data_IF_703949745780
#
_entry.id   IF_703949745780
#
_cell.length_a   1.000
_cell.length_b   1.000
_cell.length_c   1.000
_cell.angle_alpha   90.00
_cell.angle_beta   90.00
_cell.angle_gamma   90.00
#
_symmetry.space_group_name_H-M   'P 1'
#
loop_
_entity.id
_entity.type
_entity.pdbx_description
1 polymer ?
#
# COMPACT_ATOMS: atom_id res chain seq x y z
N UNK A 1 39.76 14.42 4.14
CA UNK A 1 38.35 14.91 3.48
C UNK A 1 38.18 13.57 2.62
N UNK A 2 38.00 12.36 3.04
CA UNK A 2 38.49 11.64 1.78
C UNK A 2 37.66 9.87 1.64
N UNK A 3 36.39 10.42 1.78
CA UNK A 3 35.82 9.30 1.60
C UNK A 3 34.89 9.09 0.19
N UNK A 4 34.86 10.39 -0.65
CA UNK A 4 33.91 10.55 -2.10
C UNK A 4 34.74 9.86 -2.92
N UNK A 5 35.59 10.43 -3.52
CA UNK A 5 36.35 10.43 -4.43
C UNK A 5 36.58 8.76 -4.55
N UNK A 6 36.38 7.66 -4.07
CA UNK A 6 37.05 6.10 -4.85
C UNK A 6 35.38 5.90 -5.39
N UNK A 7 34.26 6.55 -4.96
CA UNK A 7 32.90 5.85 -5.59
C UNK A 7 32.54 6.85 -6.86
N UNK A 8 32.86 8.16 -7.07
CA UNK A 8 33.45 8.79 -8.12
C UNK A 8 33.97 7.97 -9.89
N UNK A 9 35.11 7.70 -9.45
CA UNK A 9 35.85 7.08 -10.28
C UNK A 9 35.82 5.83 -10.27
N UNK A 10 35.00 4.66 -9.70
CA UNK A 10 34.30 3.43 -9.61
C UNK A 10 33.22 3.68 -10.79
N UNK A 11 31.95 4.61 -10.89
CA UNK A 11 30.73 5.25 -11.33
C UNK A 11 30.99 5.28 -12.68
N UNK A 12 32.01 6.24 -12.93
CA UNK A 12 32.27 6.78 -14.48
C UNK A 12 33.14 5.76 -15.24
N UNK A 13 34.45 5.05 -14.38
CA UNK A 13 34.96 3.87 -14.83
C UNK A 13 34.07 2.85 -15.46
N UNK A 14 33.14 2.15 -14.66
CA UNK A 14 32.53 1.06 -15.38
C UNK A 14 31.36 1.30 -16.74
N UNK A 15 30.72 2.68 -16.08
CA UNK A 15 30.20 3.45 -17.32
C UNK A 15 30.55 3.69 -18.49
N UNK A 16 32.02 4.01 -18.82
CA UNK A 16 32.68 4.15 -19.39
C UNK A 16 33.37 2.72 -20.15
N UNK A 17 33.76 2.32 -19.54
CA UNK A 17 33.67 0.65 -19.51
C UNK A 17 32.86 -0.07 -20.67
N UNK A 18 32.17 0.02 -19.88
CA UNK A 18 30.51 -0.74 -20.44
C UNK A 18 30.12 -0.26 -21.59
N UNK A 19 29.87 1.07 -22.10
CA UNK A 19 29.50 1.78 -23.08
C UNK A 19 30.53 1.75 -24.68
N UNK A 20 32.10 1.71 -24.51
CA UNK A 20 33.20 1.61 -25.00
C UNK A 20 33.21 0.05 -25.70
N UNK A 21 32.86 -0.97 -24.47
CA UNK A 21 32.93 -2.19 -25.25
C UNK A 21 31.71 -2.50 -25.79
N UNK A 22 30.50 -1.60 -25.98
CA UNK A 22 29.55 -2.24 -27.03
C UNK A 22 29.40 -0.99 -28.58
N UNK A 23 30.23 0.22 -27.88
CA UNK A 23 30.60 1.33 -29.65
C UNK A 23 31.48 0.43 -30.03
N UNK A 24 32.37 -0.35 -29.85
CA UNK A 24 33.65 -0.45 -30.51
C UNK A 24 34.38 1.04 -30.41
N UNK A 25 35.20 1.33 -31.70
CA UNK A 25 36.31 2.00 -32.07
C UNK A 25 35.69 3.11 -32.39
N UNK A 26 35.44 4.95 -31.81
CA UNK A 26 37.66 4.85 -31.17
C UNK A 26 37.33 4.83 -29.66
N UNK A 27 37.89 4.14 -28.69
CA UNK A 27 38.14 3.76 -27.50
C UNK A 27 38.32 4.88 -26.49
N UNK A 28 37.50 6.02 -26.29
CA UNK A 28 37.65 7.35 -26.06
C UNK A 28 36.19 8.06 -25.87
N UNK A 29 35.97 8.38 -24.64
CA UNK A 29 34.73 9.45 -24.08
C UNK A 29 34.73 10.75 -25.08
N UNK A 30 34.29 11.42 -25.48
CA UNK A 30 34.14 12.44 -26.29
C UNK A 30 33.63 13.82 -24.93
N UNK A 31 33.87 14.88 -25.12
CA UNK A 31 33.49 15.67 -23.57
C UNK A 31 32.09 16.02 -23.47
N UNK A 32 31.17 15.61 -24.52
CA UNK A 32 29.75 15.32 -24.23
C UNK A 32 29.26 14.34 -23.94
N UNK A 33 30.02 13.25 -23.87
CA UNK A 33 30.08 12.04 -22.71
C UNK A 33 30.36 12.01 -21.55
N UNK A 34 31.40 12.62 -21.06
CA UNK A 34 31.87 13.16 -19.73
C UNK A 34 30.95 13.77 -18.78
N UNK A 35 30.16 15.05 -19.80
CA UNK A 35 29.01 15.43 -19.42
C UNK A 35 27.68 14.58 -18.87
N UNK A 36 27.48 13.93 -19.97
CA UNK A 36 26.22 13.16 -19.63
C UNK A 36 26.71 12.20 -18.22
N UNK A 37 27.72 11.51 -18.26
CA UNK A 37 28.04 10.74 -17.01
C UNK A 37 27.84 11.41 -15.56
N UNK A 38 28.07 12.79 -15.47
CA UNK A 38 28.15 13.75 -14.97
C UNK A 38 26.99 14.47 -14.78
N UNK A 39 26.16 14.32 -15.26
CA UNK A 39 24.44 14.34 -14.81
C UNK A 39 23.96 13.42 -14.23
N UNK A 40 23.90 12.24 -14.65
CA UNK A 40 23.79 10.99 -14.31
C UNK A 40 23.69 11.05 -12.81
N UNK A 41 25.39 10.96 -12.46
CA UNK A 41 26.08 11.54 -10.69
C UNK A 41 25.23 12.40 -10.37
N UNK A 42 24.93 13.57 -10.59
CA UNK A 42 24.44 14.97 -9.74
C UNK A 42 23.09 14.11 -9.38
N UNK A 43 22.33 13.43 -10.35
CA UNK A 43 20.85 13.15 -10.65
C UNK A 43 21.07 11.78 -9.39
N UNK A 44 22.17 11.21 -8.80
CA UNK A 44 21.96 10.35 -8.00
C UNK A 44 21.66 8.68 -8.77
N UNK A 45 21.45 9.01 -10.19
CA UNK A 45 21.10 7.76 -11.21
C UNK A 45 21.91 6.52 -10.59
N UNK A 46 21.42 5.55 -10.20
CA UNK A 46 22.16 4.23 -9.67
C UNK A 46 22.89 3.54 -10.89
N UNK A 47 24.24 3.25 -10.55
CA UNK A 47 25.16 2.88 -11.73
C UNK A 47 24.30 1.62 -12.07
N UNK A 48 23.63 0.61 -11.86
CA UNK A 48 22.98 -0.48 -12.55
C UNK A 48 21.47 0.31 -13.42
N UNK A 49 21.26 1.01 -13.12
CA UNK A 49 20.17 1.47 -14.04
C UNK A 49 20.87 2.01 -15.54
N UNK A 50 21.58 2.84 -15.01
CA UNK A 50 22.68 3.64 -16.18
C UNK A 50 23.33 2.63 -17.58
N UNK A 51 23.77 1.61 -16.72
CA UNK A 51 24.27 0.55 -17.16
C UNK A 51 23.10 -0.40 -18.26
N UNK A 52 21.94 -0.47 -17.74
CA UNK A 52 20.81 -0.64 -17.98
C UNK A 52 20.15 0.01 -18.85
N UNK A 53 19.82 1.14 -19.25
CA UNK A 53 19.32 2.31 -20.57
C UNK A 53 20.82 2.12 -21.29
N UNK A 54 22.11 2.02 -21.07
CA UNK A 54 23.07 2.09 -22.53
C UNK A 54 22.63 0.86 -22.91
N UNK A 55 23.14 -0.82 -21.81
CA UNK A 55 22.22 -1.41 -23.32
C UNK A 55 20.92 -1.63 -23.74
N UNK A 56 19.89 -1.02 -23.45
CA UNK A 56 18.36 -0.55 -24.10
C UNK A 56 18.79 0.05 -25.55
N UNK A 57 19.57 1.09 -24.76
CA UNK A 57 19.97 2.07 -26.16
C UNK A 57 20.31 0.97 -27.74
N UNK A 58 21.80 0.39 -27.02
CA UNK A 58 22.01 -0.79 -28.04
C UNK A 58 21.35 -1.32 -29.15
N UNK A 59 20.62 -1.99 -27.88
CA UNK A 59 19.75 -2.92 -28.56
C UNK A 59 18.82 -2.77 -29.47
N UNK A 60 18.55 -1.11 -29.43
CA UNK A 60 17.62 -0.65 -30.29
C UNK A 60 18.17 -0.01 -31.44
N UNK A 61 19.78 0.09 -31.39
CA UNK A 61 20.26 0.24 -32.54
C UNK A 61 20.27 -1.00 -33.29
N UNK A 62 20.55 -2.24 -32.85
CA UNK A 62 20.84 -3.87 -33.43
C UNK A 62 19.24 -3.93 -34.15
N UNK A 63 18.30 -3.65 -33.28
CA UNK A 63 17.19 -4.08 -33.73
C UNK A 63 16.25 -2.94 -35.24
N UNK A 64 17.09 -2.01 -35.17
CA UNK A 64 16.93 -1.01 -36.51
C UNK A 64 18.29 -0.89 -37.85
N UNK A 65 18.90 -2.18 -37.20
CA UNK A 65 19.96 -2.38 -38.11
C UNK A 65 20.96 -1.23 -38.51
N UNK A 66 20.81 -0.54 -37.26
CA UNK A 66 22.01 1.12 -37.35
C UNK A 66 23.40 0.55 -36.39
N UNK A 67 24.24 1.36 -37.50
CA UNK A 67 25.63 0.85 -36.51
C UNK A 67 25.92 1.60 -35.09
N UNK A 68 26.47 0.97 -34.45
CA UNK A 68 27.12 1.55 -32.97
C UNK A 68 28.19 2.84 -32.93
N UNK A 69 28.66 2.74 -34.22
CA UNK A 69 30.18 3.74 -34.25
C UNK A 69 29.31 5.29 -34.29
N UNK A 70 29.82 6.28 -33.62
CA UNK A 70 29.80 7.61 -33.86
C UNK A 70 28.30 7.61 -32.74
N UNK A 71 27.83 6.83 -31.95
CA UNK A 71 27.05 7.42 -31.00
C UNK A 71 27.89 7.93 -29.27
N UNK A 72 27.22 8.72 -29.25
CA UNK A 72 27.62 9.19 -27.84
C UNK A 72 26.51 8.73 -26.43
N UNK A 73 27.28 8.95 -25.31
CA UNK A 73 26.18 8.71 -24.07
C UNK A 73 24.82 9.39 -24.16
N UNK A 74 24.66 10.52 -24.56
CA UNK A 74 23.91 11.29 -24.62
C UNK A 74 22.42 11.12 -25.36
N UNK A 75 22.98 9.79 -26.02
CA UNK A 75 21.78 9.23 -27.11
C UNK A 75 20.98 8.14 -26.60
N UNK A 76 22.16 7.72 -25.07
CA UNK A 76 21.42 6.87 -24.16
C UNK A 76 20.84 7.85 -22.81
N UNK A 77 20.14 9.12 -23.02
CA UNK A 77 20.03 9.41 -21.92
C UNK A 77 18.45 9.11 -21.54
N UNK A 78 17.55 9.01 -22.71
CA UNK A 78 16.33 8.78 -22.81
C UNK A 78 16.35 7.56 -22.16
N UNK A 79 17.01 6.21 -22.74
CA UNK A 79 16.98 4.94 -22.45
C UNK A 79 16.99 4.83 -20.93
N UNK A 80 18.36 5.38 -20.34
CA UNK A 80 18.50 5.39 -18.80
C UNK A 80 17.69 6.41 -18.26
N UNK A 81 16.68 7.56 -18.25
CA UNK A 81 15.22 7.97 -17.91
C UNK A 81 14.32 7.06 -17.96
N UNK A 82 14.30 6.20 -18.69
CA UNK A 82 13.32 5.22 -19.08
C UNK A 82 13.23 3.96 -17.84
N UNK A 83 14.99 3.67 -17.65
CA UNK A 83 15.30 2.65 -16.77
C UNK A 83 14.85 3.25 -15.30
N UNK A 84 15.60 4.34 -14.86
CA UNK A 84 15.18 5.19 -13.65
C UNK A 84 13.86 5.07 -13.28
N UNK A 85 13.07 5.57 -14.01
CA UNK A 85 11.29 5.89 -13.91
C UNK A 85 10.77 4.40 -13.57
N UNK A 86 11.39 3.28 -14.10
CA UNK A 86 11.06 1.53 -13.72
C UNK A 86 11.88 1.31 -12.42
N UNK A 87 12.86 1.58 -12.21
CA UNK A 87 13.61 1.57 -10.91
C UNK A 87 12.96 2.31 -9.80
N UNK A 88 12.27 3.39 -9.91
CA UNK A 88 11.96 4.29 -9.15
C UNK A 88 10.63 3.37 -8.60
N UNK A 89 9.91 2.80 -10.09
CA UNK A 89 8.27 2.34 -9.88
C UNK A 89 8.27 0.65 -9.27
N UNK A 90 9.37 0.33 -9.68
CA UNK A 90 9.90 -0.76 -8.81
C UNK A 90 10.23 -0.84 -7.11
N UNK A 91 11.06 -0.01 -7.03
CA UNK A 91 10.82 0.89 -5.39
C UNK A 91 9.89 1.09 -4.24
N UNK A 92 9.46 1.97 -5.88
CA UNK A 92 8.08 2.86 -4.90
C UNK A 92 6.85 1.20 -4.67
N UNK A 93 6.90 0.57 -5.33
CA UNK A 93 6.13 -1.09 -5.08
C UNK A 93 6.96 -1.61 -4.38
N UNK A 94 8.61 -2.02 -3.78
CA UNK A 94 8.63 -2.13 -2.68
C UNK A 94 8.62 -1.60 -1.31
N UNK A 95 8.53 -0.46 -1.86
CA UNK A 95 8.38 0.51 -0.36
C UNK A 95 6.59 0.64 -0.16
N UNK A 96 5.85 0.20 -0.93
CA UNK A 96 4.62 -0.57 -0.78
C UNK A 96 4.69 -1.31 -0.09
N UNK A 97 5.62 -2.62 -0.57
CA UNK A 97 5.13 -4.25 0.10
C UNK A 97 6.28 -4.28 1.64
N UNK A 98 7.26 -2.97 1.90
CA UNK A 98 7.98 -3.23 2.74
C UNK A 98 7.44 -2.59 4.52
N UNK A 99 5.99 -1.81 3.79
CA UNK A 99 5.09 -1.87 5.41
C UNK A 99 4.61 -3.42 5.47
N UNK A 100 5.13 -3.71 6.67
CA UNK A 100 4.28 -5.09 6.48
C UNK A 100 2.57 -4.28 6.47
N UNK A 101 1.98 -5.21 5.65
CA UNK A 101 0.35 -5.06 5.54
C UNK A 101 -0.24 -5.24 6.89
N UNK A 102 -0.10 -4.79 7.79
CA UNK A 102 -0.79 -5.07 9.38
C UNK A 102 -1.71 -5.66 9.53
N UNK A 103 -1.16 -7.03 10.09
CA UNK A 103 -2.23 -8.66 10.54
C UNK A 103 -3.89 -8.30 10.57
N UNK A 104 -4.45 -8.96 10.26
CA UNK A 104 -5.69 -8.93 10.33
C UNK A 104 -5.94 -8.20 11.95
N UNK A 105 -5.16 -8.68 13.12
CA UNK A 105 -5.27 -7.89 14.33
C UNK A 105 -4.44 -7.03 14.17
N UNK A 106 -3.67 -6.36 13.52
CA UNK A 106 -3.00 -4.86 13.92
C UNK A 106 -4.00 -3.60 13.19
N UNK A 107 -4.85 -4.49 11.99
CA UNK A 107 -6.12 -3.73 11.48
C UNK A 107 -7.26 -3.11 12.49
N UNK A 108 -7.57 -4.42 13.14
CA UNK A 108 -8.43 -4.76 14.40
C UNK A 108 -8.07 -3.67 15.46
N UNK A 109 -7.09 -3.66 15.57
CA UNK A 109 -6.36 -3.00 16.86
C UNK A 109 -6.32 -1.60 16.49
N UNK A 110 -6.12 -1.36 15.36
CA UNK A 110 -6.13 0.56 14.61
C UNK A 110 -7.34 0.60 14.90
N UNK A 111 -8.54 0.29 14.09
CA UNK A 111 -10.42 0.66 14.12
C UNK A 111 -10.51 0.53 15.35
N UNK A 112 -10.19 0.02 16.21
CA UNK A 112 -10.77 -0.21 17.51
C UNK A 112 -10.53 0.91 18.28
N UNK A 113 -9.10 1.29 18.20
CA UNK A 113 -9.04 2.29 18.90
C UNK A 113 -9.29 3.96 18.31
N UNK A 114 -9.31 3.87 17.06
CA UNK A 114 -9.97 4.49 16.84
C UNK A 114 -11.76 5.30 17.20
N UNK A 115 -12.09 4.00 16.80
CA UNK A 115 -13.62 3.74 17.23
C UNK A 115 -13.63 4.33 18.96
N UNK A 116 -13.28 3.68 19.87
CA UNK A 116 -12.88 4.46 21.05
C UNK A 116 -12.81 6.01 21.15
N UNK A 117 -11.78 6.74 20.56
CA UNK A 117 -11.75 7.73 21.10
C UNK A 117 -12.75 8.73 20.08
N UNK A 118 -13.60 7.99 19.28
CA UNK A 118 -14.63 8.42 18.59
C UNK A 118 -15.98 8.33 18.76
N UNK A 119 -15.72 7.73 19.98
CA UNK A 119 -17.27 7.28 20.42
C UNK A 119 -17.80 8.24 21.46
N UNK A 120 -19.32 8.44 21.58
CA UNK A 120 -19.52 9.33 22.61
C UNK A 120 -19.06 9.08 23.83
N UNK A 121 -19.49 9.84 24.87
CA UNK A 121 -19.27 10.11 26.30
C UNK A 121 -20.47 9.10 26.75
N UNK A 122 -21.56 9.04 26.40
CA UNK A 122 -22.74 8.46 26.43
C UNK A 122 -22.92 6.79 26.32
N UNK A 123 -21.95 6.48 26.11
CA UNK A 123 -21.88 5.10 25.61
C UNK A 123 -20.49 3.93 26.58
N UNK A 124 -20.57 4.05 28.25
CA UNK A 124 -19.84 4.10 28.72
C UNK A 124 -19.55 2.36 28.72
N UNK A 125 -20.49 1.76 28.46
CA UNK A 125 -20.33 -0.25 28.12
C UNK A 125 -20.45 -0.23 27.19
N UNK A 126 -19.90 0.71 25.91
CA UNK A 126 -19.60 -0.12 24.72
C UNK A 126 -17.72 0.40 24.77
N UNK A 127 -18.05 1.89 25.23
CA UNK A 127 -16.16 1.50 25.22
C UNK A 127 -15.58 0.67 26.36
N UNK A 128 -16.40 0.12 27.37
CA UNK A 128 -15.90 -0.99 28.19
C UNK A 128 -15.56 -1.93 27.25
N UNK A 129 -16.56 -2.42 27.00
CA UNK A 129 -16.28 -3.56 25.63
C UNK A 129 -15.20 -3.54 24.61
N UNK A 130 -15.06 -1.97 24.00
CA UNK A 130 -13.88 -1.87 23.06
C UNK A 130 -12.43 -1.95 23.62
N UNK A 131 -12.14 -1.44 25.10
CA UNK A 131 -11.35 -1.65 25.64
C UNK A 131 -10.82 -3.08 26.05
N UNK A 132 -11.82 -4.49 26.35
CA UNK A 132 -11.83 -4.93 26.74
C UNK A 132 -11.43 -6.26 25.14
N UNK A 133 -11.50 -5.71 24.18
CA UNK A 133 -10.95 -6.08 22.65
C UNK A 133 -9.78 -5.37 22.53
N UNK A 134 -9.49 -4.32 22.93
CA UNK A 134 -7.67 -4.04 23.11
C UNK A 134 -7.00 -4.68 23.46
N UNK A 135 -7.09 -5.35 24.97
CA UNK A 135 -6.84 -5.85 25.98
C UNK A 135 -6.81 -7.44 24.76
N UNK A 136 -7.29 -7.79 24.54
CA UNK A 136 -7.49 -9.47 23.77
C UNK A 136 -6.61 -9.12 22.70
N UNK A 137 -7.11 -7.95 21.48
CA UNK A 137 -5.81 -7.89 20.59
C UNK A 137 -4.36 -7.64 20.84
N UNK A 138 -4.28 -6.93 22.04
CA UNK A 138 -2.88 -7.12 22.39
C UNK A 138 -2.06 -8.19 22.54
N UNK A 139 -2.80 -9.50 22.95
CA UNK A 139 -2.01 -10.21 23.42
C UNK A 139 -1.04 -11.13 21.68
N UNK A 140 -0.01 -11.48 22.02
CA UNK A 140 0.71 -12.06 21.07
C UNK A 140 0.32 -13.20 19.82
N UNK A 141 -1.12 -13.95 20.66
CA UNK A 141 -2.01 -14.98 20.03
C UNK A 141 -3.18 -14.68 20.70
N UNK A 142 -3.98 -13.09 20.25
CA UNK A 142 -5.30 -12.96 20.57
C UNK A 142 -6.34 -14.21 20.12
N UNK A 143 -7.42 -13.99 21.36
CA UNK A 143 -8.53 -15.32 21.66
C UNK A 143 -9.53 -14.90 20.84
N UNK A 144 -10.01 -15.22 19.68
CA UNK A 144 -10.53 -14.83 18.50
C UNK A 144 -12.10 -15.29 19.00
N UNK A 145 -12.17 -16.42 19.88
CA UNK A 145 -13.58 -16.35 20.41
C UNK A 145 -13.82 -15.87 21.54
N UNK A 146 -13.20 -15.08 22.41
CA UNK A 146 -13.28 -14.04 23.21
C UNK A 146 -13.87 -12.72 22.39
N UNK A 147 -13.35 -12.53 21.09
CA UNK A 147 -13.47 -11.14 20.56
C UNK A 147 -14.74 -11.32 19.48
N UNK A 148 -15.16 -12.38 19.16
CA UNK A 148 -16.51 -13.16 18.79
C UNK A 148 -17.84 -12.73 19.84
N UNK A 149 -17.38 -13.13 21.31
CA UNK A 149 -18.36 -12.89 22.09
C UNK A 149 -18.37 -11.32 22.27
N UNK A 150 -17.29 -10.65 22.63
CA UNK A 150 -17.36 -9.54 22.51
C UNK A 150 -18.10 -8.33 21.65
N UNK A 151 -17.80 -9.13 20.09
CA UNK A 151 -18.55 -8.25 18.78
C UNK A 151 -20.27 -8.00 19.26
N UNK A 152 -20.59 -10.12 19.97
CA UNK A 152 -22.00 -10.34 20.22
C UNK A 152 -22.67 -9.14 21.31
N UNK A 153 -21.96 -9.15 22.14
CA UNK A 153 -21.87 -8.31 23.29
C UNK A 153 -22.56 -6.64 22.75
N UNK A 154 -21.64 -6.56 21.81
CA UNK A 154 -21.54 -5.18 21.24
C UNK A 154 -23.06 -4.91 20.60
N UNK A 155 -23.12 -6.61 19.80
CA UNK A 155 -24.76 -6.31 19.19
C UNK A 155 -25.71 -6.11 19.95
N UNK A 156 -25.54 -6.99 20.72
CA UNK A 156 -26.91 -6.65 21.77
C UNK A 156 -27.19 -5.46 22.67
N UNK A 157 -26.11 -4.70 23.22
CA UNK A 157 -26.23 -3.46 23.39
C UNK A 157 -26.75 -2.52 22.52
N UNK A 158 -26.36 -2.81 21.20
CA UNK A 158 -26.58 -1.28 19.93
C UNK A 158 -28.48 -2.15 19.66
N UNK A 159 -28.57 -3.26 19.53
CA UNK A 159 -29.98 -3.51 19.02
C UNK A 159 -30.90 -3.49 20.44
N UNK A 160 -30.29 -3.04 20.95
CA UNK A 160 -30.97 -3.24 22.77
C UNK A 160 -31.44 -1.09 22.89
N UNK A 161 -30.88 -1.02 22.55
CA UNK A 161 -30.84 0.55 22.36
C UNK A 161 -31.60 1.31 21.38
N UNK A 162 -31.65 0.38 20.13
CA UNK A 162 -32.68 0.95 18.84
C UNK A 162 -33.88 1.28 19.80
N UNK A 163 -34.42 2.54 19.21
CA UNK A 163 -35.27 3.20 19.40
C UNK A 163 -37.11 2.39 18.85
N UNK A 164 -37.99 2.04 19.14
CA UNK A 164 -39.46 2.16 18.35
C UNK A 164 -39.49 2.32 17.04
N UNK A 165 -39.27 3.69 16.73
CA UNK A 165 -38.86 4.36 15.48
C UNK A 165 -38.03 3.72 14.72
N UNK A 166 -36.86 3.32 14.86
CA UNK A 166 -35.72 3.11 14.28
C UNK A 166 -36.24 1.32 13.94
N UNK A 167 -36.35 0.61 14.86
CA UNK A 167 -37.24 -0.48 14.97
C UNK A 167 -37.62 -1.07 13.75
N UNK A 168 -38.94 0.15 13.54
CA UNK A 168 -40.37 0.41 12.85
C UNK A 168 -39.48 0.81 11.34
N UNK A 169 -38.60 1.37 10.99
CA UNK A 169 -37.99 2.28 9.88
C UNK A 169 -37.53 0.84 9.06
N UNK A 170 -36.41 0.12 9.68
CA UNK A 170 -35.89 -0.82 9.89
C UNK A 170 -36.54 -2.07 8.85
N UNK A 171 -37.79 -2.45 9.58
CA UNK A 171 -38.61 -3.28 9.11
C UNK A 171 -39.30 -2.66 7.56
N UNK A 172 -39.69 -1.49 7.96
CA UNK A 172 -40.50 -0.93 6.55
C UNK A 172 -39.50 -1.01 5.63
N UNK A 173 -38.00 -0.79 5.87
CA UNK A 173 -36.91 -0.81 4.39
C UNK A 173 -36.87 -2.06 4.45
N UNK A 174 -36.73 -3.31 5.51
CA UNK A 174 -36.54 -4.34 4.68
C UNK A 174 -37.79 -4.87 3.78
N UNK A 175 -38.58 -4.78 4.17
CA UNK A 175 -39.92 -5.10 3.69
C UNK A 175 -40.02 -4.65 1.88
N UNK A 176 -39.59 -3.85 1.30
CA UNK A 176 -39.31 -3.05 0.54
C UNK A 176 -38.06 -3.67 -0.43
N UNK A 177 -39.13 -5.02 -1.39
CA UNK A 177 -37.78 -5.79 -2.60
C UNK A 177 -38.51 -6.99 -2.04
N UNK A 178 -39.36 -7.57 -0.32
CA UNK A 178 -39.57 -8.92 -0.39
C UNK A 178 -41.26 -9.04 -0.94
N UNK A 179 -41.49 -8.24 -1.95
CA UNK A 179 -42.88 -8.33 -2.70
C UNK A 179 -44.25 -9.05 -1.67
N UNK A 180 -44.28 -8.71 -0.32
CA UNK A 180 -45.29 -9.08 0.72
C UNK A 180 -44.79 -10.64 1.04
N UNK A 181 -43.47 -11.33 0.80
CA UNK A 181 -42.91 -12.14 1.30
C UNK A 181 -42.52 -12.24 2.67
N UNK A 182 -42.75 -12.82 3.88
CA UNK A 182 -41.99 -12.86 4.50
C UNK A 182 -40.76 -13.99 4.95
N UNK A 183 -39.69 -14.17 4.18
CA UNK A 183 -38.48 -14.82 4.32
C UNK A 183 -38.50 -15.46 5.66
N UNK A 184 -38.21 -17.03 6.03
CA UNK A 184 -37.56 -17.48 7.14
C UNK A 184 -36.48 -16.48 7.93
N UNK A 185 -36.05 -16.41 9.19
CA UNK A 185 -35.13 -15.28 8.94
C UNK A 185 -35.05 -13.69 8.95
N UNK A 186 -36.44 -13.47 8.33
CA UNK A 186 -36.61 -12.21 8.29
C UNK A 186 -36.17 -11.44 9.69
N UNK A 187 -36.89 -11.20 10.61
CA UNK A 187 -36.61 -10.84 12.05
C UNK A 187 -34.59 -10.68 12.01
N UNK A 188 -34.58 -11.60 12.05
CA UNK A 188 -32.58 -11.59 11.91
C UNK A 188 -32.08 -10.64 10.98
N UNK A 189 -32.88 -10.68 9.48
CA UNK A 189 -32.24 -9.97 9.21
C UNK A 189 -32.70 -8.10 9.35
N UNK A 190 -33.68 -8.24 9.84
CA UNK A 190 -34.17 -6.83 10.28
C UNK A 190 -32.54 -6.20 10.97
N UNK A 191 -32.93 -7.15 12.95
CA UNK A 191 -31.94 -6.89 13.82
C UNK A 191 -30.49 -6.90 13.24
N UNK A 192 -29.98 -7.40 12.06
CA UNK A 192 -28.81 -7.29 11.32
C UNK A 192 -28.42 -5.81 10.70
N UNK A 193 -29.67 -5.16 10.11
CA UNK A 193 -29.88 -3.58 9.40
C UNK A 193 -29.65 -3.03 10.75
N UNK A 194 -30.61 -2.75 11.91
CA UNK A 194 -30.02 -1.97 13.03
C UNK A 194 -28.90 -1.70 13.59
N UNK A 195 -28.60 -3.13 13.73
CA UNK A 195 -27.08 -3.31 14.34
C UNK A 195 -26.54 -2.17 13.44
N UNK A 196 -26.20 -2.93 12.15
CA UNK A 196 -25.23 -2.17 10.99
C UNK A 196 -25.50 -0.27 10.97
N UNK A 197 -26.49 -0.01 11.29
CA UNK A 197 -26.79 1.59 10.39
C UNK A 197 -26.23 1.65 12.27
N UNK A 198 -26.90 1.36 13.35
CA UNK A 198 -26.10 1.75 14.55
C UNK A 198 -24.65 2.72 14.64
N UNK A 199 -23.77 1.22 14.37
CA UNK A 199 -22.43 0.91 13.69
C UNK A 199 -22.06 1.89 13.24
N UNK A 200 -22.42 2.12 12.08
CA UNK A 200 -22.09 3.17 11.19
C UNK A 200 -22.15 4.37 11.42
N UNK A 201 -23.36 4.87 12.20
CA UNK A 201 -24.36 6.20 12.91
C UNK A 201 -22.93 6.55 14.20
N UNK A 202 -22.93 5.88 14.73
CA UNK A 202 -21.68 5.98 16.03
C UNK A 202 -20.55 5.52 15.59
N UNK A 203 -20.22 5.07 14.62
CA UNK A 203 -18.62 4.93 13.83
C UNK A 203 -17.89 3.64 15.08
N UNK A 204 -19.04 2.79 15.68
CA UNK A 204 -18.60 1.65 16.03
C UNK A 204 -17.83 0.91 15.24
N UNK A 205 -16.51 -0.02 15.78
CA UNK A 205 -16.22 -0.63 15.15
C UNK A 205 -16.37 -2.32 15.20
N UNK A 206 -16.21 -3.41 14.17
CA UNK A 206 -15.87 -4.86 14.77
C UNK A 206 -14.99 -5.14 15.27
N UNK A 207 -15.25 -6.09 16.56
CA UNK A 207 -13.57 -6.39 17.58
C UNK A 207 -13.57 -7.88 17.10
N UNK A 208 -14.35 -8.80 16.41
CA UNK A 208 -14.20 -9.30 15.48
C UNK A 208 -13.31 -10.12 14.34
N UNK A 209 -11.92 -10.52 14.63
CA UNK A 209 -10.95 -10.98 13.38
C UNK A 209 -11.73 -11.06 12.33
N UNK A 210 -12.75 -11.74 12.16
CA UNK A 210 -13.66 -12.23 10.91
C UNK A 210 -13.30 -11.24 9.87
N UNK A 211 -13.61 -9.75 10.60
CA UNK A 211 -14.89 -8.84 9.76
C UNK A 211 -13.03 -8.01 9.14
N UNK A 212 -11.78 -8.55 9.31
CA UNK A 212 -10.28 -7.76 8.59
C UNK A 212 -9.91 -8.86 8.13
#
# INVERSE_FOLDING_TARGET
>A
MDTEDKGQSGYYQTIAREFLARRGAPFFLSPRDQSAIASWESRRVPLQVVLEGIGRAFDGLKTRGRGTKGISLAYCDRQVDAALAQHLDRSAGRRKAAEPRPGKKDRARREVEKGLRGLAPDDPEIARLLEAALTVLAAPKPDEAALERIDAEVEELLWGRATGPEKSAAEAEARKGLRGRRPEGFEAMVRRQIVKESRVGRKIPHVSLYYY
#
